data_IF_034904626050
#
_entry.id   IF_034904626050
#
_cell.length_a   1.000
_cell.length_b   1.000
_cell.length_c   1.000
_cell.angle_alpha   90.00
_cell.angle_beta   90.00
_cell.angle_gamma   90.00
#
_symmetry.space_group_name_H-M   'P 1'
#
loop_
_entity.id
_entity.type
_entity.pdbx_description
1 polymer ?
#
# COMPACT_ATOMS: atom_id res chain seq x y z
N UNK A 1 -31.10 -2.18 3.63
CA UNK A 1 -29.74 -1.47 3.89
C UNK A 1 -28.95 -1.96 5.24
N UNK A 2 -28.42 -3.36 5.16
CA UNK A 2 -27.65 -3.23 6.69
C UNK A 2 -25.88 -2.50 6.49
N UNK A 3 -25.75 -1.19 7.52
CA UNK A 3 -24.73 -1.21 7.52
C UNK A 3 -24.59 -1.60 8.86
N UNK A 4 -23.29 -2.69 8.25
CA UNK A 4 -22.34 -3.51 8.62
C UNK A 4 -21.37 -2.54 9.75
N UNK A 5 -21.36 -2.86 10.70
CA UNK A 5 -21.00 -2.32 11.61
C UNK A 5 -19.55 -2.26 11.50
N UNK A 6 -18.58 -0.92 11.91
CA UNK A 6 -17.49 -0.98 11.06
C UNK A 6 -16.17 -1.97 11.73
N UNK A 7 -16.53 -2.08 13.30
CA UNK A 7 -16.06 -3.17 14.28
C UNK A 7 -16.18 -4.64 13.30
N UNK A 8 -17.12 -5.01 13.06
CA UNK A 8 -17.76 -5.99 11.98
C UNK A 8 -16.92 -6.42 10.76
N UNK A 9 -16.47 -5.35 10.16
CA UNK A 9 -15.84 -5.65 8.55
C UNK A 9 -14.81 -5.33 8.77
N UNK A 10 -14.12 -4.81 10.24
CA UNK A 10 -12.50 -5.35 10.34
C UNK A 10 -12.46 -6.36 10.77
N UNK A 11 -13.59 -6.77 11.58
CA UNK A 11 -12.92 -8.53 11.98
C UNK A 11 -13.35 -9.39 11.01
N UNK A 12 -13.72 -9.51 9.82
CA UNK A 12 -13.75 -9.89 8.74
C UNK A 12 -12.98 -9.86 7.59
N UNK A 13 -12.62 -8.82 7.64
CA UNK A 13 -11.07 -8.48 6.96
C UNK A 13 -10.07 -8.53 7.70
N UNK A 14 -9.95 -8.76 8.62
CA UNK A 14 -8.93 -9.59 9.07
C UNK A 14 -8.66 -11.27 9.04
N UNK A 15 -9.62 -11.91 9.53
CA UNK A 15 -10.14 -13.30 8.70
C UNK A 15 -9.85 -13.70 7.63
N UNK A 16 -10.50 -13.01 6.40
CA UNK A 16 -10.02 -12.91 4.95
C UNK A 16 -8.52 -13.03 3.90
N UNK A 17 -7.85 -11.78 5.35
CA UNK A 17 -6.41 -11.74 5.18
C UNK A 17 -5.53 -13.04 5.77
N UNK A 18 -6.26 -13.59 6.93
CA UNK A 18 -5.73 -14.75 7.35
C UNK A 18 -5.93 -15.99 6.79
N UNK A 19 -6.50 -16.34 5.85
CA UNK A 19 -7.43 -17.36 5.02
C UNK A 19 -6.48 -17.13 3.59
N UNK A 20 -6.63 -15.72 3.39
CA UNK A 20 -5.48 -15.56 2.04
C UNK A 20 -3.93 -15.71 2.33
N UNK A 21 -3.29 -15.35 3.23
CA UNK A 21 -1.88 -15.90 3.95
C UNK A 21 -1.70 -17.29 3.94
N UNK A 22 -2.66 -17.93 4.41
CA UNK A 22 -2.40 -19.35 5.02
C UNK A 22 -3.13 -19.86 3.18
N UNK A 23 -3.68 -19.88 2.22
CA UNK A 23 -3.30 -20.56 1.25
C UNK A 23 -2.37 -20.03 0.00
N UNK A 24 -1.70 -18.79 0.57
CA UNK A 24 -0.20 -18.42 -0.56
C UNK A 24 0.82 -19.40 0.22
N UNK A 25 0.84 -19.21 1.65
CA UNK A 25 1.74 -20.15 2.92
C UNK A 25 2.45 -21.28 2.75
N UNK A 26 3.33 -22.09 2.79
CA UNK A 26 3.42 -23.67 2.86
C UNK A 26 2.59 -23.97 3.66
N UNK A 27 1.93 -25.04 3.97
CA UNK A 27 0.88 -25.44 4.83
C UNK A 27 1.02 -25.56 6.73
N UNK A 28 2.35 -25.71 6.62
CA UNK A 28 2.88 -25.50 8.16
C UNK A 28 3.06 -24.22 8.86
N UNK A 29 3.05 -23.07 8.55
CA UNK A 29 3.10 -21.53 8.84
C UNK A 29 1.80 -21.34 9.30
N UNK A 30 1.22 -21.30 10.77
CA UNK A 30 0.61 -20.47 10.90
C UNK A 30 0.60 -18.82 11.64
N UNK A 31 0.04 -18.56 10.59
CA UNK A 31 0.42 -17.11 10.54
C UNK A 31 -0.99 -16.79 11.30
N UNK A 32 -1.20 -15.25 12.15
CA UNK A 32 -1.59 -14.85 13.01
C UNK A 32 -1.93 -13.23 12.34
N UNK A 33 -2.91 -12.79 11.88
CA UNK A 33 -3.49 -11.94 11.44
C UNK A 33 -4.49 -11.15 12.29
N UNK A 34 -4.30 -9.46 12.78
CA UNK A 34 -4.82 -8.87 13.42
C UNK A 34 -5.19 -7.71 12.88
N UNK A 35 -6.63 -7.06 12.39
CA UNK A 35 -6.38 -5.17 11.84
C UNK A 35 -7.22 -4.71 13.22
N UNK A 36 -7.04 -3.70 13.00
CA UNK A 36 -7.32 -2.44 13.60
C UNK A 36 -7.74 -1.13 12.99
N UNK A 37 -8.14 -0.43 13.17
CA UNK A 37 -8.66 0.86 12.31
C UNK A 37 -8.15 2.22 13.41
N UNK A 38 -7.27 3.02 12.93
CA UNK A 38 -6.71 4.14 13.90
C UNK A 38 -7.04 5.11 13.29
N UNK A 39 -7.64 6.31 13.36
CA UNK A 39 -7.82 7.48 12.98
C UNK A 39 -7.59 7.39 11.47
N UNK A 40 -8.49 6.37 11.00
CA UNK A 40 -8.97 6.39 9.45
C UNK A 40 -7.90 5.72 8.63
N UNK A 41 -6.48 5.59 9.55
CA UNK A 41 -5.94 4.50 8.98
C UNK A 41 -5.80 2.92 9.52
N UNK A 42 -5.72 1.59 8.71
CA UNK A 42 -6.47 0.62 8.71
C UNK A 42 -4.54 0.12 9.19
N UNK A 43 -4.60 -0.53 10.46
CA UNK A 43 -3.61 -1.46 10.64
C UNK A 43 -3.81 -2.81 10.49
N UNK A 44 -2.69 -3.66 10.03
CA UNK A 44 -2.85 -5.05 10.20
C UNK A 44 -1.64 -5.36 10.22
N UNK A 45 -1.57 -6.53 11.42
CA UNK A 45 0.04 -6.79 12.18
C UNK A 45 0.05 -8.53 11.56
N UNK A 46 0.33 -9.02 10.63
CA UNK A 46 0.62 -10.70 10.64
C UNK A 46 1.84 -10.76 11.60
N UNK A 47 1.45 -11.95 12.39
CA UNK A 47 2.11 -12.38 13.31
C UNK A 47 2.82 -13.68 12.68
N UNK A 48 3.92 -14.39 12.75
CA UNK A 48 4.01 -15.47 12.62
C UNK A 48 5.13 -16.21 13.80
N UNK A 49 5.11 -17.73 14.02
CA UNK A 49 6.10 -18.24 15.09
C UNK A 49 7.52 -18.06 14.74
N UNK A 50 8.22 -17.72 15.49
CA UNK A 50 9.91 -17.79 15.74
C UNK A 50 10.91 -19.10 14.94
N UNK A 51 9.52 -20.00 14.65
CA UNK A 51 10.35 -21.30 14.06
C UNK A 51 10.12 -21.60 12.41
N UNK A 52 9.19 -21.10 12.01
CA UNK A 52 9.20 -20.47 11.18
C UNK A 52 9.60 -19.09 10.20
N UNK A 53 11.08 -19.52 8.84
CA UNK A 53 11.68 -17.78 8.23
C UNK A 53 10.79 -18.02 7.40
N UNK A 54 9.65 -17.03 7.29
CA UNK A 54 9.00 -16.53 6.77
C UNK A 54 9.30 -15.11 5.90
N UNK A 55 9.25 -15.41 4.40
CA UNK A 55 9.73 -14.07 3.82
C UNK A 55 8.94 -12.99 3.97
N UNK A 56 9.45 -11.58 4.66
CA UNK A 56 8.14 -10.62 5.67
C UNK A 56 7.82 -9.74 3.43
N UNK A 57 8.57 -10.10 2.95
CA UNK A 57 8.60 -9.17 2.01
C UNK A 57 7.19 -9.85 0.93
N UNK A 58 7.12 -11.34 0.91
CA UNK A 58 6.41 -11.81 0.30
C UNK A 58 4.73 -12.15 1.30
N UNK A 59 5.06 -11.98 2.74
CA UNK A 59 3.77 -11.37 3.25
C UNK A 59 3.10 -10.50 3.16
N UNK A 60 3.76 -9.08 2.98
CA UNK A 60 3.16 -7.80 2.58
C UNK A 60 3.17 -7.96 1.61
N UNK A 61 3.26 -8.37 0.14
CA UNK A 61 3.12 -8.49 -0.94
C UNK A 61 1.52 -9.35 -1.06
N UNK A 62 1.41 -10.33 -0.86
CA UNK A 62 -0.06 -10.98 0.06
C UNK A 62 -0.84 -10.14 0.66
N UNK A 63 -0.69 -9.77 1.55
CA UNK A 63 -1.72 -9.14 2.58
C UNK A 63 -2.18 -7.69 1.25
N UNK A 64 -0.85 -7.15 1.13
CA UNK A 64 -1.54 -5.78 -0.35
C UNK A 64 -2.31 -6.28 -1.47
N UNK A 65 -1.92 -7.75 -1.84
CA UNK A 65 -2.79 -8.39 -2.56
C UNK A 65 -4.75 -8.80 -2.02
N UNK A 66 -4.57 -9.24 -0.94
CA UNK A 66 -6.11 -9.07 -0.55
C UNK A 66 -6.65 -7.65 0.30
N UNK A 67 -5.85 -7.40 0.25
CA UNK A 67 -6.72 -5.64 0.56
C UNK A 67 -6.83 -5.32 -0.49
N UNK A 68 -6.40 -5.14 -1.75
CA UNK A 68 -7.03 -4.71 -3.79
C UNK A 68 -7.68 -5.60 -3.73
N UNK A 69 -8.07 -6.89 -3.45
CA UNK A 69 -9.28 -7.79 -3.62
C UNK A 69 -10.37 -7.86 -3.14
N UNK A 70 -10.46 -7.54 -1.43
CA UNK A 70 -11.35 -7.22 -0.50
C UNK A 70 -11.82 -5.84 -1.01
N UNK A 71 -10.84 -4.61 -1.52
CA UNK A 71 -11.28 -3.10 -1.43
C UNK A 71 -11.93 -2.52 -0.29
N UNK A 72 -11.67 -2.41 1.20
CA UNK A 72 -12.49 -2.33 1.74
C UNK A 72 -12.57 -0.67 2.21
N UNK A 73 -14.26 -0.45 1.70
CA UNK A 73 -14.56 1.10 2.14
C UNK A 73 -14.39 1.87 3.34
N UNK A 74 -13.68 1.08 4.33
CA UNK A 74 -13.27 2.10 5.32
C UNK A 74 -12.19 3.24 5.56
N UNK A 75 -11.02 2.88 4.62
CA UNK A 75 -10.15 3.40 4.77
C UNK A 75 -9.45 3.69 3.21
N UNK A 76 -8.48 5.11 3.45
CA UNK A 76 -7.44 5.08 1.91
C UNK A 76 -5.86 4.86 2.40
N UNK A 77 -5.61 4.49 3.58
CA UNK A 77 -4.33 4.14 4.25
C UNK A 77 -4.84 3.18 4.88
N UNK A 78 -3.78 2.26 4.11
CA UNK A 78 -3.08 1.10 4.96
C UNK A 78 -1.86 1.20 5.75
N UNK A 79 -1.40 0.52 7.03
CA UNK A 79 -0.37 0.23 7.09
C UNK A 79 0.04 -1.22 7.95
N UNK A 80 0.73 -1.57 7.05
CA UNK A 80 1.24 -3.69 7.22
C UNK A 80 2.37 -3.87 8.06
N UNK A 81 2.12 -3.99 8.52
CA UNK A 81 3.27 -4.78 10.16
C UNK A 81 3.67 -6.58 10.01
N UNK A 82 4.88 -7.01 9.85
CA UNK A 82 5.21 -8.28 10.12
C UNK A 82 6.03 -8.30 11.41
N UNK A 83 5.70 -9.50 12.06
CA UNK A 83 6.35 -9.99 13.45
C UNK A 83 6.40 -11.03 13.52
N UNK A 84 7.86 -11.55 13.94
CA UNK A 84 8.45 -12.57 14.63
C UNK A 84 7.23 -12.95 15.89
N UNK A 85 6.51 -14.14 16.83
CA UNK A 85 6.45 -14.17 17.54
C UNK A 85 7.40 -14.29 18.83
N UNK A 86 7.43 -13.35 19.92
CA UNK A 86 8.48 -13.03 20.66
C UNK A 86 9.04 -11.86 20.85
N UNK A 87 9.19 -11.45 19.75
CA UNK A 87 10.03 -10.24 19.44
C UNK A 87 9.10 -9.18 19.40
N UNK A 88 9.75 -8.03 20.58
CA UNK A 88 8.64 -6.64 20.85
C UNK A 88 8.16 -5.47 19.35
N UNK A 89 9.07 -5.64 18.60
CA UNK A 89 9.14 -4.76 17.21
C UNK A 89 8.71 -5.32 15.82
N UNK A 90 8.08 -5.30 14.78
CA UNK A 90 7.96 -5.37 13.86
C UNK A 90 9.19 -5.27 13.30
N UNK A 91 9.94 -6.57 12.42
CA UNK A 91 11.09 -6.41 11.53
C UNK A 91 10.53 -6.52 10.11
N UNK A 92 9.59 -6.22 10.08
CA UNK A 92 8.90 -5.76 8.63
C UNK A 92 7.92 -4.65 8.76
N UNK A 93 7.57 -3.73 7.66
CA UNK A 93 6.73 -2.88 7.82
C UNK A 93 6.16 -2.07 6.70
N UNK A 94 5.08 -1.84 5.98
CA UNK A 94 4.82 -0.96 4.85
C UNK A 94 3.17 0.05 4.85
N UNK A 95 3.75 0.57 4.13
CA UNK A 95 2.35 1.24 4.36
C UNK A 95 1.79 0.93 2.42
N UNK A 96 0.14 1.47 2.53
CA UNK A 96 -0.64 0.91 1.33
C UNK A 96 -1.18 1.96 0.77
N UNK A 97 -1.62 2.67 0.18
CA UNK A 97 -3.14 3.46 -0.38
C UNK A 97 -3.85 2.82 -1.35
N UNK A 98 -5.02 2.24 -0.22
CA UNK A 98 -6.37 1.53 -0.81
C UNK A 98 -6.57 2.81 -1.98
N UNK A 99 -6.88 2.62 -3.26
CA UNK A 99 -7.31 3.71 -4.02
C UNK A 99 -8.56 3.29 -4.00
N UNK A 100 -9.52 4.39 -3.40
CA UNK A 100 -10.71 4.28 -3.23
C UNK A 100 -10.86 4.84 -4.51
N UNK A 101 -12.30 4.16 -5.12
CA UNK A 101 -12.29 5.17 -6.33
C UNK A 101 -12.63 6.51 -6.70
N UNK A 102 -12.73 6.77 -5.49
CA UNK A 102 -13.10 8.96 -5.44
C UNK A 102 -11.38 9.68 -5.08
N UNK A 103 -10.68 8.37 -5.49
CA UNK A 103 -9.23 9.47 -5.25
C UNK A 103 -8.59 9.94 -7.12
N UNK A 104 -8.99 10.03 -7.62
CA UNK A 104 -9.26 10.26 -9.01
C UNK A 104 -9.43 11.86 -9.09
N UNK A 105 -8.72 12.42 -7.93
CA UNK A 105 -9.09 14.14 -8.38
C UNK A 105 -7.70 14.35 -9.90
N UNK A 106 -8.17 14.56 -10.60
CA UNK A 106 -6.75 14.96 -11.79
C UNK A 106 -6.27 15.91 -11.38
N UNK A 107 -5.04 16.07 -11.66
CA UNK A 107 -4.15 17.50 -11.82
C UNK A 107 -4.40 18.54 -12.50
N UNK A 108 -5.24 18.62 -12.03
CA UNK A 108 -5.89 20.33 -12.36
C UNK A 108 -5.02 21.38 -12.17
N UNK A 109 -4.86 22.37 -12.82
CA UNK A 109 -3.98 23.49 -12.31
C UNK A 109 -2.45 22.98 -12.85
N UNK A 110 -1.64 23.39 -13.87
CA UNK A 110 -1.58 24.74 -14.72
C UNK A 110 -2.20 24.34 -16.49
N UNK A 111 -2.70 24.91 -17.20
CA UNK A 111 -2.85 25.57 -18.44
C UNK A 111 -1.75 26.42 -18.72
N UNK A 112 -1.13 26.50 -19.76
CA UNK A 112 -1.02 27.60 -20.55
C UNK A 112 -0.42 27.22 -22.05
N UNK A 113 -1.45 26.80 -23.17
CA UNK A 113 -1.29 26.65 -24.11
C UNK A 113 -0.84 28.20 -24.93
N UNK A 114 -0.77 28.41 -26.47
CA UNK A 114 -0.44 27.72 -27.04
C UNK A 114 0.59 27.64 -28.05
N UNK A 115 1.21 26.98 -29.36
CA UNK A 115 1.66 26.60 -30.44
C UNK A 115 2.03 27.43 -30.92
N UNK A 116 2.68 27.61 -32.51
CA UNK A 116 3.28 28.42 -33.45
C UNK A 116 4.23 29.58 -32.97
N UNK A 117 5.34 29.25 -33.78
CA UNK A 117 5.94 29.00 -35.14
C UNK A 117 7.29 28.64 -35.42
N UNK A 118 7.54 28.03 -36.80
CA UNK A 118 8.74 27.33 -37.23
C UNK A 118 9.28 29.14 -38.24
N UNK A 119 10.37 29.23 -37.85
CA UNK A 119 11.42 29.82 -39.40
C UNK A 119 12.88 29.81 -38.48
N UNK A 120 13.99 29.39 -39.60
CA UNK A 120 14.58 29.45 -40.19
C UNK A 120 16.05 30.83 -39.24
N UNK A 121 16.84 30.79 -39.14
CA UNK A 121 18.57 32.00 -38.77
C UNK A 121 19.08 32.01 -38.35
N UNK A 122 20.53 31.66 -38.50
CA UNK A 122 21.36 32.39 -38.41
C UNK A 122 22.52 32.09 -36.80
N UNK A 123 23.33 30.94 -36.75
CA UNK A 123 24.34 31.22 -36.10
C UNK A 123 24.90 33.08 -35.60
N UNK A 124 26.07 33.25 -35.51
CA UNK A 124 26.58 32.83 -33.90
C UNK A 124 26.99 33.83 -32.82
N UNK A 125 27.11 33.70 -31.38
CA UNK A 125 28.48 34.40 -30.83
C UNK A 125 29.31 33.62 -29.55
N UNK A 126 29.80 33.08 -29.70
CA UNK A 126 31.02 32.88 -28.43
C UNK A 126 31.60 33.82 -28.14
N UNK A 127 31.32 34.30 -27.11
CA UNK A 127 32.57 35.00 -26.52
C UNK A 127 33.53 34.01 -25.69
N UNK A 128 34.40 34.00 -26.80
CA UNK A 128 36.25 33.56 -26.00
C UNK A 128 36.39 34.90 -24.83
N UNK A 129 36.76 34.64 -23.80
CA UNK A 129 38.15 35.53 -23.01
C UNK A 129 38.23 34.87 -21.22
N UNK A 130 39.10 33.76 -21.65
CA UNK A 130 40.22 33.84 -20.35
C UNK A 130 40.05 34.06 -18.48
N UNK A 131 40.26 33.52 -18.00
CA UNK A 131 41.46 32.57 -16.94
C UNK A 131 41.98 31.42 -16.66
#
# INVERSE_FOLDING_TARGET
MNTATPLASIQTLGRFLEEHLHASLPDSTSVQVRCDLQRGTLLVMAQHPGNCSLDAARVLTTLKQGLAEYSPPLTREARLFVRKAGEKQPHARASWQVQSAEAMEPPDAAETEPTEDEETGSQPTIPLYWM
#
